data_IF_199878411692
#
_entry.id   IF_199878411692
#
_cell.length_a   1.000
_cell.length_b   1.000
_cell.length_c   1.000
_cell.angle_alpha   90.00
_cell.angle_beta   90.00
_cell.angle_gamma   90.00
#
_symmetry.space_group_name_H-M   'P 1'
#
loop_
_entity.id
_entity.type
_entity.pdbx_description
1 polymer ?
#
# COMPACT_ATOMS: atom_id res chain seq x y z
N UNK A 1 19.32 13.07 27.83
CA UNK A 1 18.59 11.89 27.76
C UNK A 1 18.29 12.20 26.23
N UNK A 2 18.62 11.43 25.83
CA UNK A 2 18.61 11.99 23.62
C UNK A 2 17.52 11.00 23.73
N UNK A 3 16.05 11.82 22.82
CA UNK A 3 15.34 11.44 22.26
C UNK A 3 15.78 10.03 21.68
N UNK A 4 15.24 9.15 21.88
CA UNK A 4 15.31 8.02 21.44
C UNK A 4 14.64 8.04 19.84
N UNK A 5 15.54 8.15 18.84
CA UNK A 5 15.40 8.50 17.56
C UNK A 5 14.39 7.02 17.28
N UNK A 6 12.69 7.06 17.29
CA UNK A 6 11.78 6.01 17.13
C UNK A 6 11.66 6.16 15.62
N UNK A 7 12.05 4.88 14.99
CA UNK A 7 11.57 4.83 13.40
C UNK A 7 10.39 4.82 13.07
N UNK A 8 10.16 5.22 12.01
CA UNK A 8 8.66 5.35 11.37
C UNK A 8 8.40 4.85 10.31
N UNK A 9 7.55 3.51 10.26
CA UNK A 9 7.32 2.94 9.23
C UNK A 9 5.72 2.85 8.94
N UNK A 10 5.60 3.32 7.37
CA UNK A 10 4.22 3.79 6.89
C UNK A 10 4.01 2.80 5.99
N UNK A 11 2.77 1.62 6.04
CA UNK A 11 2.06 0.95 5.49
C UNK A 11 1.27 1.77 4.68
N UNK A 12 1.42 1.85 3.66
CA UNK A 12 -0.02 2.37 2.30
C UNK A 12 -0.28 1.04 1.75
N UNK A 13 -1.51 0.97 2.14
CA UNK A 13 -2.14 -0.37 1.05
C UNK A 13 -3.76 0.46 0.71
N UNK A 14 -4.84 -0.41 0.14
CA UNK A 14 -5.65 0.41 -0.66
C UNK A 14 -6.62 -0.06 -1.91
N UNK A 15 -7.65 -0.15 -2.37
CA UNK A 15 -8.38 -0.48 -3.35
C UNK A 15 -7.46 0.28 -4.73
N UNK A 16 -7.34 -0.54 -5.49
CA UNK A 16 -7.22 -0.40 -7.16
C UNK A 16 -7.13 1.60 -7.46
N UNK A 17 -5.90 1.78 -8.10
CA UNK A 17 -6.05 3.27 -8.80
C UNK A 17 -6.18 3.73 -7.35
N UNK A 18 -6.38 3.49 -6.36
CA UNK A 18 -6.12 4.79 -5.27
C UNK A 18 -4.91 5.74 -5.16
N UNK A 19 -3.78 5.46 -6.14
CA UNK A 19 -2.78 6.59 -6.23
C UNK A 19 -1.88 6.21 -4.77
N UNK A 20 -1.77 4.74 -4.56
CA UNK A 20 -0.87 4.23 -3.27
C UNK A 20 0.84 4.77 -3.67
N UNK A 21 0.91 4.65 -5.00
CA UNK A 21 2.47 4.99 -5.36
C UNK A 21 2.82 6.19 -5.67
N UNK A 22 1.70 7.39 -5.78
CA UNK A 22 1.83 8.36 -5.68
C UNK A 22 1.85 9.49 -4.11
N UNK A 23 1.14 8.90 -3.36
CA UNK A 23 1.41 9.39 -2.12
C UNK A 23 2.47 8.80 -1.35
N UNK A 24 3.25 7.23 -1.99
CA UNK A 24 4.68 7.08 -0.92
C UNK A 24 5.56 8.03 -2.21
N UNK A 25 5.31 8.72 -2.89
CA UNK A 25 6.49 9.32 -3.76
C UNK A 25 6.65 10.95 -3.05
N UNK A 26 5.26 11.37 -2.85
CA UNK A 26 5.02 12.56 -1.99
C UNK A 26 5.54 12.93 -0.78
N UNK A 27 5.20 11.32 0.15
CA UNK A 27 6.12 11.41 1.54
C UNK A 27 7.23 11.06 1.65
N UNK A 28 8.19 10.31 0.48
CA UNK A 28 9.65 10.56 -0.26
C UNK A 28 10.28 11.85 -0.19
N UNK A 29 9.26 12.50 -0.57
CA UNK A 29 9.78 13.66 -1.29
C UNK A 29 9.92 14.77 0.46
N UNK A 30 8.59 14.87 0.97
CA UNK A 30 8.35 15.65 1.99
C UNK A 30 9.40 15.47 3.37
N UNK A 31 9.83 14.27 3.49
CA UNK A 31 10.27 13.22 4.58
C UNK A 31 11.39 12.92 4.75
N UNK A 32 11.78 12.49 3.14
CA UNK A 32 13.15 11.92 2.93
C UNK A 32 13.59 10.54 3.37
N UNK A 33 12.11 9.87 3.32
CA UNK A 33 11.64 8.55 3.39
C UNK A 33 11.90 7.41 2.66
N UNK A 34 12.84 6.67 2.36
CA UNK A 34 12.85 6.12 0.75
C UNK A 34 11.47 5.02 1.44
N UNK A 35 11.16 4.59 -0.20
CA UNK A 35 10.03 3.65 -0.02
C UNK A 35 10.07 2.40 -1.22
N UNK A 36 9.78 1.53 -0.53
CA UNK A 36 9.93 0.10 -1.07
C UNK A 36 8.58 -0.22 -1.52
N UNK A 37 8.00 -0.51 -2.95
CA UNK A 37 6.78 -1.34 -3.54
C UNK A 37 7.16 -2.36 -3.59
N UNK A 38 6.27 -3.15 -3.26
CA UNK A 38 6.19 -4.41 -3.03
C UNK A 38 6.46 -5.48 -4.59
N UNK A 39 5.47 -4.29 -5.41
CA UNK A 39 5.50 -5.04 -6.91
C UNK A 39 6.91 -4.62 -7.36
N UNK A 40 7.63 -4.26 -7.33
CA UNK A 40 8.98 -3.82 -7.23
C UNK A 40 9.58 -5.57 -6.82
N UNK A 41 9.79 -5.28 -5.50
CA UNK A 41 10.04 -6.52 -5.14
C UNK A 41 9.04 -8.21 -6.09
N UNK A 42 8.41 -8.06 -6.47
CA UNK A 42 7.98 -9.14 -6.99
C UNK A 42 8.34 -9.37 -8.13
N UNK A 43 8.18 -8.57 -8.48
CA UNK A 43 8.74 -8.04 -10.02
C UNK A 43 10.51 -8.91 -10.17
N UNK A 44 11.43 -7.92 -9.11
CA UNK A 44 12.45 -8.79 -9.24
C UNK A 44 12.80 -10.05 -8.91
N UNK A 45 11.83 -10.58 -8.13
CA UNK A 45 12.16 -12.04 -7.65
C UNK A 45 11.27 -12.79 -9.02
N UNK A 46 10.53 -12.69 -9.74
CA UNK A 46 9.74 -13.64 -11.05
C UNK A 46 10.87 -13.23 -11.80
N UNK A 47 11.62 -11.91 -12.44
CA UNK A 47 12.58 -11.72 -13.31
C UNK A 47 13.60 -12.74 -12.92
N UNK A 48 14.57 -12.52 -11.87
CA UNK A 48 15.64 -13.66 -11.64
C UNK A 48 15.61 -14.52 -11.39
N UNK A 49 14.16 -15.62 -11.54
CA UNK A 49 14.15 -16.81 -11.36
C UNK A 49 14.12 -17.17 -9.85
N UNK A 50 14.17 -15.91 -8.95
CA UNK A 50 13.94 -16.63 -7.44
C UNK A 50 12.34 -16.89 -7.09
N UNK A 51 11.83 -17.51 -7.63
CA UNK A 51 10.05 -17.70 -7.46
C UNK A 51 9.33 -18.81 -8.68
N UNK A 52 8.67 -19.09 -8.60
CA UNK A 52 7.72 -19.81 -9.15
C UNK A 52 6.51 -19.24 -9.74
N UNK A 53 6.50 -17.67 -9.32
CA UNK A 53 5.53 -16.75 -9.31
C UNK A 53 5.49 -16.41 -10.43
N UNK A 54 4.38 -16.00 -11.03
CA UNK A 54 4.01 -15.17 -12.28
C UNK A 54 3.07 -13.77 -11.59
N UNK A 55 3.40 -12.83 -12.18
CA UNK A 55 2.24 -11.59 -12.51
C UNK A 55 1.05 -12.07 -12.35
N UNK A 56 0.09 -13.26 -13.11
CA UNK A 56 -0.64 -13.65 -13.14
C UNK A 56 -1.54 -14.57 -12.23
N UNK A 57 -0.21 -14.49 -11.16
CA UNK A 57 -1.32 -15.48 -9.57
C UNK A 57 -2.06 -14.57 -8.99
N UNK A 58 -3.06 -15.52 -8.36
CA UNK A 58 -4.12 -14.60 -7.47
C UNK A 58 -3.06 -13.54 -6.24
N UNK A 59 -3.94 -13.08 -6.20
CA UNK A 59 -3.91 -12.14 -4.66
C UNK A 59 -3.36 -12.65 -3.26
N UNK A 60 -4.03 -13.81 -2.98
CA UNK A 60 -3.85 -14.73 -1.68
C UNK A 60 -2.46 -15.59 -2.25
N UNK A 61 -2.07 -16.07 -3.44
CA UNK A 61 -0.94 -17.12 -3.34
C UNK A 61 0.58 -15.82 -3.41
N UNK A 62 0.51 -14.46 -4.02
CA UNK A 62 1.21 -13.49 -4.36
C UNK A 62 1.47 -12.77 -2.90
N UNK A 63 0.61 -12.83 -1.66
CA UNK A 63 0.63 -12.30 -0.55
C UNK A 63 1.13 -13.11 0.23
N UNK A 64 0.65 -14.60 0.44
CA UNK A 64 1.26 -15.57 1.36
C UNK A 64 2.86 -15.83 0.81
N UNK A 65 3.14 -15.42 -0.21
CA UNK A 65 4.38 -15.69 -0.72
C UNK A 65 5.26 -14.32 -0.11
N UNK A 66 4.73 -13.38 -0.69
CA UNK A 66 5.76 -11.70 -0.40
C UNK A 66 6.05 -10.85 0.77
N UNK A 67 4.27 -11.09 1.70
CA UNK A 67 4.50 -10.71 2.87
C UNK A 67 5.27 -11.47 3.86
N UNK A 68 5.49 -12.26 4.04
CA UNK A 68 6.72 -12.53 5.17
C UNK A 68 8.00 -12.26 4.87
N UNK A 69 7.94 -12.22 3.30
CA UNK A 69 9.38 -11.10 2.97
C UNK A 69 9.56 -9.76 3.85
N UNK A 70 8.46 -9.22 3.29
CA UNK A 70 8.63 -8.16 3.75
C UNK A 70 8.39 -7.37 4.87
N UNK A 71 7.45 -8.28 5.85
CA UNK A 71 7.78 -8.19 7.10
C UNK A 71 8.95 -8.31 7.95
N UNK A 72 9.82 -9.35 7.36
CA UNK A 72 11.31 -8.95 8.10
C UNK A 72 12.41 -7.86 7.64
N UNK A 73 11.95 -7.55 6.56
CA UNK A 73 12.56 -6.13 5.48
C UNK A 73 12.21 -5.22 6.63
N UNK A 74 10.81 -4.84 6.96
CA UNK A 74 10.13 -3.83 8.29
C UNK A 74 11.04 -4.04 9.41
N UNK A 75 11.19 -5.60 10.08
CA UNK A 75 11.82 -5.58 11.58
C UNK A 75 13.45 -4.51 11.13
N UNK A 76 14.07 -5.01 10.48
CA UNK A 76 15.21 -5.19 10.08
C UNK A 76 15.17 -3.53 9.74
N UNK A 77 14.73 -2.93 9.08
CA UNK A 77 14.47 -1.49 9.62
C UNK A 77 14.28 -0.50 10.41
N UNK A 78 13.62 -1.06 11.79
CA UNK A 78 13.32 -0.43 12.80
C UNK A 78 14.27 -0.66 13.39
N UNK A 79 15.46 -2.43 13.77
CA UNK A 79 15.80 -2.57 14.49
C UNK A 79 17.34 -1.82 14.33
N UNK A 80 17.43 -1.37 12.76
CA UNK A 80 18.48 -0.03 12.81
C UNK A 80 17.92 1.05 12.68
N UNK A 81 16.43 1.68 13.18
CA UNK A 81 16.31 2.72 13.70
C UNK A 81 16.21 3.64 11.94
N UNK A 82 16.15 3.36 11.22
CA UNK A 82 15.70 3.60 9.84
C UNK A 82 14.14 3.85 9.67
N UNK A 83 13.56 4.61 9.03
CA UNK A 83 12.31 5.06 8.71
C UNK A 83 12.11 4.07 7.03
N UNK A 84 10.70 3.68 6.67
CA UNK A 84 10.77 2.81 5.28
C UNK A 84 9.16 3.26 5.14
N UNK A 85 8.34 3.46 4.20
CA UNK A 85 7.69 3.42 3.27
C UNK A 85 7.27 2.36 2.80
N UNK A 86 6.11 1.35 3.24
CA UNK A 86 6.11 0.16 1.78
C UNK A 86 4.68 0.59 1.66
N UNK A 87 4.50 0.35 0.30
CA UNK A 87 3.29 0.23 -0.68
C UNK A 87 2.87 -0.58 -1.14
N UNK A 88 1.71 -1.36 -1.22
CA UNK A 88 1.36 -2.32 -1.52
C UNK A 88 -0.61 -2.21 -1.86
N UNK A 89 -0.79 -3.00 -2.89
CA UNK A 89 -2.70 -3.35 -2.36
C UNK A 89 -2.91 -4.31 -1.85
N UNK A 90 -1.98 -5.56 -1.88
CA UNK A 90 -2.05 -6.87 -0.87
C UNK A 90 -1.94 -6.69 0.63
N UNK A 91 -1.30 -5.52 0.92
CA UNK A 91 -0.80 -5.40 2.85
C UNK A 91 -1.67 -5.86 3.40
N UNK A 92 -1.17 -6.76 4.11
CA UNK A 92 -2.70 -7.62 5.41
C UNK A 92 -3.65 -6.65 5.88
N UNK A 93 -4.61 -6.57 6.04
CA UNK A 93 -5.41 -5.95 7.24
C UNK A 93 -5.38 -6.14 9.23
N UNK A 94 -4.79 -7.72 8.59
CA UNK A 94 -4.22 -8.24 10.67
C UNK A 94 -2.84 -8.09 10.43
N UNK A 95 -2.39 -7.37 9.83
CA UNK A 95 -0.62 -7.21 9.64
C UNK A 95 -0.50 -7.32 11.15
N UNK A 96 -1.09 -6.77 12.24
CA UNK A 96 -0.81 -6.61 13.53
C UNK A 96 -0.43 -8.06 13.94
N UNK A 97 -0.79 -8.77 13.53
CA UNK A 97 -0.82 -10.37 14.33
C UNK A 97 0.48 -10.81 13.66
N UNK A 98 1.52 -10.64 13.14
CA UNK A 98 2.33 -10.82 12.28
C UNK A 98 3.64 -10.25 13.18
N UNK A 99 3.72 -8.88 14.05
CA UNK A 99 4.49 -8.49 14.73
C UNK A 99 4.53 -8.35 16.16
N UNK A 100 5.68 -8.66 16.82
CA UNK A 100 5.73 -8.20 18.16
C UNK A 100 5.27 -6.80 18.93
N UNK A 101 4.68 -6.46 19.80
CA UNK A 101 4.30 -5.12 20.45
C UNK A 101 4.91 -4.25 20.77
N UNK A 102 6.21 -4.26 20.25
CA UNK A 102 7.91 -3.36 20.11
C UNK A 102 7.74 -3.21 19.04
N UNK A 103 7.42 -3.94 18.14
CA UNK A 103 7.49 -3.33 16.52
C UNK A 103 6.09 -2.52 15.81
N UNK A 104 5.30 -2.43 16.49
CA UNK A 104 4.26 -2.11 16.25
C UNK A 104 3.99 -0.30 16.73
N UNK A 105 4.58 -0.39 17.67
CA UNK A 105 4.81 1.02 18.14
C UNK A 105 5.56 1.88 16.61
N UNK A 106 6.00 1.45 16.19
CA UNK A 106 6.91 1.83 14.99
C UNK A 106 6.44 2.11 13.75
N UNK A 107 5.22 1.24 13.73
CA UNK A 107 4.31 1.03 12.47
C UNK A 107 2.80 2.30 12.29
N UNK A 108 2.54 2.65 11.05
CA UNK A 108 1.54 3.16 11.15
C UNK A 108 0.94 2.86 9.63
N UNK A 109 -0.35 2.09 9.78
CA UNK A 109 -0.89 1.85 8.58
C UNK A 109 -1.94 2.59 8.21
N UNK A 110 -1.95 2.81 6.48
CA UNK A 110 -2.69 3.77 5.77
C UNK A 110 -3.70 2.96 4.81
N UNK A 111 -4.93 2.72 4.76
CA UNK A 111 -5.80 2.25 3.79
C UNK A 111 -6.69 3.21 2.55
N UNK A 112 -6.04 3.21 1.42
CA UNK A 112 -6.43 4.27 0.75
C UNK A 112 -7.62 3.67 -0.68
N UNK A 113 -9.20 4.34 0.25
CA UNK A 113 -10.06 4.25 -0.88
C UNK A 113 -10.77 5.20 -0.92
N UNK A 114 -11.68 5.27 -2.50
CA UNK A 114 -12.64 6.18 -3.19
C UNK A 114 -13.84 6.02 -2.75
N UNK A 115 -14.61 7.20 -2.39
CA UNK A 115 -16.10 6.93 -2.31
C UNK A 115 -16.77 6.71 -3.69
N UNK A 116 -17.95 5.85 -3.37
CA UNK A 116 -19.12 5.79 -4.91
C UNK A 116 -18.71 7.40 -5.56
N UNK A 117 -19.09 8.63 -4.85
CA UNK A 117 -19.42 9.57 -5.68
C UNK A 117 -18.27 9.87 -5.98
N UNK A 118 -16.96 9.76 -5.67
CA UNK A 118 -15.81 10.22 -6.23
C UNK A 118 -15.83 9.22 -7.81
N UNK A 119 -15.81 8.08 -7.35
CA UNK A 119 -15.58 7.18 -8.47
C UNK A 119 -16.20 7.79 -9.66
N UNK A 120 -17.67 7.51 -9.66
CA UNK A 120 -18.68 7.81 -10.49
C UNK A 120 -18.71 9.30 -11.09
N UNK A 121 -17.99 10.04 -10.39
CA UNK A 121 -17.47 11.68 -11.23
C UNK A 121 -16.19 11.49 -11.74
N UNK A 122 -15.27 10.75 -11.61
CA UNK A 122 -14.01 11.13 -11.82
C UNK A 122 -13.50 9.78 -12.63
N UNK A 123 -14.36 8.80 -12.90
CA UNK A 123 -14.40 7.42 -13.58
C UNK A 123 -13.37 7.85 -14.75
N UNK A 124 -13.45 8.62 -15.99
CA UNK A 124 -12.67 9.13 -16.72
C UNK A 124 -11.42 9.58 -16.85
N UNK A 125 -10.99 10.38 -15.59
CA UNK A 125 -9.96 10.79 -14.80
C UNK A 125 -8.74 9.59 -14.11
N UNK A 126 -9.67 9.21 -13.68
CA UNK A 126 -9.23 8.12 -12.76
C UNK A 126 -8.45 6.67 -13.95
N UNK A 127 -9.49 6.79 -14.76
CA UNK A 127 -8.81 5.69 -16.21
C UNK A 127 -7.78 6.55 -17.21
N UNK A 128 -7.66 7.97 -16.77
CA UNK A 128 -7.01 8.83 -17.77
C UNK A 128 -5.33 8.38 -16.96
N UNK A 129 -5.16 9.02 -15.80
CA UNK A 129 -3.73 8.73 -14.73
C UNK A 129 -3.33 7.40 -14.38
N UNK A 130 -4.37 6.06 -14.77
CA UNK A 130 -3.98 4.87 -14.22
C UNK A 130 -2.30 4.26 -14.40
N UNK A 131 -1.66 4.48 -15.58
CA UNK A 131 -0.52 4.54 -16.12
C UNK A 131 0.12 5.49 -16.22
N UNK A 132 0.34 6.59 -15.15
CA UNK A 132 1.19 7.52 -15.33
C UNK A 132 2.43 7.19 -14.59
N UNK A 133 2.42 6.39 -13.30
CA UNK A 133 3.28 6.05 -12.61
C UNK A 133 4.11 4.71 -12.87
N UNK A 134 2.91 3.85 -13.36
CA UNK A 134 3.00 1.98 -14.02
C UNK A 134 2.54 1.79 -15.21
N UNK A 135 3.23 1.24 -15.64
CA UNK A 135 3.20 0.39 -16.61
C UNK A 135 2.86 -0.76 -16.58
N UNK A 136 0.90 -0.59 -16.66
CA UNK A 136 -0.28 -1.83 -16.69
C UNK A 136 -0.67 -2.52 -18.18
N UNK A 137 -1.17 -3.86 -18.02
CA UNK A 137 -1.12 -4.28 -19.49
C UNK A 137 -2.79 -5.10 -18.84
N UNK A 138 -3.49 -4.33 -18.05
CA UNK A 138 -4.99 -5.01 -18.12
C UNK A 138 -5.73 -3.76 -18.64
N UNK A 139 -6.72 -4.94 -19.45
CA UNK A 139 -7.57 -3.99 -19.50
C UNK A 139 -9.19 -4.30 -19.58
N UNK A 140 -8.70 -4.77 -18.40
CA UNK A 140 -10.25 -5.27 -17.59
C UNK A 140 -10.85 -3.87 -16.26
N UNK A 141 -10.27 -2.63 -16.45
CA UNK A 141 -10.82 -1.85 -15.87
C UNK A 141 -12.29 -1.40 -16.35
N UNK A 142 -12.83 -1.48 -14.62
CA UNK A 142 -14.69 -1.04 -15.20
C UNK A 142 -15.00 -0.52 -14.13
N UNK A 143 -16.02 0.40 -14.41
CA UNK A 143 -16.32 1.12 -13.25
C UNK A 143 -17.14 0.49 -11.86
N UNK A 144 -17.49 -0.59 -12.62
CA UNK A 144 -18.13 -1.91 -11.39
C UNK A 144 -17.11 -2.34 -10.35
N UNK A 145 -16.07 -2.65 -11.23
CA UNK A 145 -15.08 -3.65 -10.53
C UNK A 145 -14.37 -2.71 -9.91
N UNK A 146 -14.34 -1.54 -9.94
CA UNK A 146 -13.27 -0.33 -9.07
C UNK A 146 -14.88 0.09 -7.89
N UNK A 147 -15.43 0.67 -7.78
CA UNK A 147 -16.85 0.60 -6.61
C UNK A 147 -16.42 -1.18 -6.09
N UNK A 148 -16.55 -2.45 -6.54
CA UNK A 148 -16.77 -3.20 -5.40
C UNK A 148 -15.46 -3.56 -4.72
N UNK A 149 -14.26 -3.65 -5.67
CA UNK A 149 -12.80 -2.88 -5.00
C UNK A 149 -12.65 -1.93 -3.79
N UNK A 150 -12.94 -0.72 -4.09
CA UNK A 150 -13.22 0.01 -3.06
C UNK A 150 -14.12 0.06 -1.69
N UNK A 151 -15.25 -0.74 -1.74
CA UNK A 151 -16.01 -0.93 -0.87
C UNK A 151 -16.10 -2.29 -0.27
N UNK A 152 -14.82 -2.99 -0.98
CA UNK A 152 -14.31 -4.25 -0.14
C UNK A 152 -13.23 -3.51 0.66
N UNK A 153 -12.09 -2.75 0.32
CA UNK A 153 -11.49 -2.58 1.14
C UNK A 153 -11.51 -1.51 2.25
N UNK A 154 -12.61 -0.66 1.65
CA UNK A 154 -13.24 -0.24 3.20
C UNK A 154 -13.68 -0.87 4.16
N UNK A 155 -14.35 -1.72 3.79
CA UNK A 155 -15.43 -2.49 5.07
C UNK A 155 -14.49 -3.47 5.79
N UNK A 156 -12.93 -3.99 4.88
CA UNK A 156 -11.68 -4.81 5.67
C UNK A 156 -11.13 -3.56 6.75
N UNK A 157 -10.63 -2.44 6.19
CA UNK A 157 -10.38 -1.23 6.96
C UNK A 157 -11.09 -1.35 8.21
N UNK A 158 -12.38 -1.05 8.20
CA UNK A 158 -12.94 -0.60 9.34
C UNK A 158 -13.03 -2.25 10.27
N UNK A 159 -13.65 -3.52 9.86
CA UNK A 159 -13.54 -5.14 10.17
C UNK A 159 -11.80 -4.77 11.50
N UNK A 160 -10.87 -4.43 10.62
CA UNK A 160 -9.53 -4.60 11.16
C UNK A 160 -9.05 -3.32 11.99
N UNK A 161 -9.92 -2.33 12.04
CA UNK A 161 -10.21 -1.22 13.00
C UNK A 161 -8.55 -0.48 12.69
N UNK A 162 -8.28 -0.59 11.57
CA UNK A 162 -7.04 0.34 11.02
C UNK A 162 -7.28 1.29 10.56
N UNK A 163 -6.32 2.77 10.06
CA UNK A 163 -6.31 3.95 9.44
C UNK A 163 -7.21 3.74 8.00
N UNK A 164 -7.99 4.37 8.11
CA UNK A 164 -8.20 4.58 6.44
C UNK A 164 -8.55 6.41 5.70
N UNK A 165 -8.15 6.49 4.59
CA UNK A 165 -8.25 7.61 3.92
C UNK A 165 -9.17 7.31 3.30
N UNK A 166 -10.42 8.08 3.51
CA UNK A 166 -11.42 8.09 2.21
C UNK A 166 -11.56 9.55 0.97
N UNK A 167 -11.30 9.04 0.01
CA UNK A 167 -11.16 10.37 -1.40
C UNK A 167 -12.47 10.72 -1.20
N UNK A 168 -12.79 11.64 -1.31
CA UNK A 168 -14.65 11.71 -1.44
C UNK A 168 -14.99 12.96 -2.57
N UNK A 169 -14.05 14.57 -2.42
CA UNK A 169 -14.48 15.22 -3.12
C UNK A 169 -13.34 15.59 -4.05
N UNK A 170 -12.28 15.42 -3.45
CA UNK A 170 -10.84 16.13 -3.85
C UNK A 170 -9.62 15.49 -3.80
N UNK A 171 -8.88 14.28 -4.59
CA UNK A 171 -7.43 13.89 -4.70
C UNK A 171 -6.26 14.91 -3.96
N UNK A 172 -6.84 15.12 -2.95
CA UNK A 172 -5.87 16.17 -1.92
C UNK A 172 -5.82 15.63 -0.55
N UNK A 173 -4.75 14.85 0.07
CA UNK A 173 -4.24 14.59 1.41
C UNK A 173 -3.24 14.25 1.51
N UNK A 174 -3.18 14.98 2.97
CA UNK A 174 -1.56 14.69 3.27
C UNK A 174 -1.60 13.96 4.56
N UNK A 175 -0.46 13.29 5.17
CA UNK A 175 0.06 12.56 5.99
C UNK A 175 0.60 13.60 6.78
N UNK A 176 0.32 13.83 8.13
CA UNK A 176 1.39 14.14 8.68
C UNK A 176 2.10 13.01 9.72
N UNK A 177 2.95 13.15 9.80
CA UNK A 177 3.83 11.93 10.55
C UNK A 177 4.91 12.15 11.70
#
# INVERSE_FOLDING_TARGET
MGDLIKSNIILITGAWYTGKTALAQKLLEKYKYPYLSIDHLKMGLIRSGNTDLTPMNNDTKLTAYLWPIVREIIKTAIENKQNLIVEWCYIPFDYANDFEKGYLESIKYYCLVMSENYIRNHFEDIKKYWNIIENRLDDDFTMEGLLENNVKNLELAKAHNVNYILIDDKYDFDIDL
#
